data_IF_307939537877
#
_entry.id   IF_307939537877
#
_cell.length_a   1.000
_cell.length_b   1.000
_cell.length_c   1.000
_cell.angle_alpha   90.00
_cell.angle_beta   90.00
_cell.angle_gamma   90.00
#
_symmetry.space_group_name_H-M   'P 1'
#
loop_
_entity.id
_entity.type
_entity.pdbx_description
1 polymer ?
#
# COMPACT_ATOMS: atom_id res chain seq x y z
N UNK A 1 -7.98 6.95 12.85
CA UNK A 1 -7.10 6.68 14.39
C UNK A 1 -5.75 6.99 14.08
N UNK A 2 -5.78 6.10 13.47
CA UNK A 2 -3.91 5.93 12.71
C UNK A 2 -3.37 6.65 11.52
N UNK A 3 -4.37 7.29 10.35
CA UNK A 3 -4.13 8.39 9.87
C UNK A 3 -3.64 9.38 10.67
N UNK A 4 -4.92 9.99 11.67
CA UNK A 4 -4.70 11.34 12.23
C UNK A 4 -3.46 11.43 12.93
N UNK A 5 -2.59 9.71 13.56
CA UNK A 5 -1.16 9.98 14.16
C UNK A 5 -0.20 10.69 13.41
N UNK A 6 -0.48 10.85 11.96
CA UNK A 6 0.44 11.67 11.08
C UNK A 6 -0.05 12.92 10.64
N UNK A 7 -1.08 13.17 10.78
CA UNK A 7 -1.88 14.36 11.01
C UNK A 7 -1.29 15.25 12.05
N UNK A 8 -0.87 15.08 12.92
CA UNK A 8 -0.57 15.64 14.15
C UNK A 8 1.00 15.93 13.92
N UNK A 9 1.75 15.39 12.88
CA UNK A 9 3.07 15.72 13.02
C UNK A 9 3.39 16.67 11.33
N UNK A 10 2.49 17.13 10.81
CA UNK A 10 2.30 17.85 9.61
C UNK A 10 3.26 18.95 9.83
N UNK A 11 3.76 19.68 10.37
CA UNK A 11 4.97 21.17 10.38
C UNK A 11 5.88 20.32 10.50
N UNK A 12 6.42 19.43 10.51
CA UNK A 12 7.78 18.75 10.54
C UNK A 12 8.46 17.66 9.13
N UNK A 13 9.21 18.22 8.27
CA UNK A 13 9.61 16.70 7.07
C UNK A 13 9.40 15.57 7.40
N UNK A 14 8.90 14.84 7.67
CA UNK A 14 8.48 13.48 7.79
C UNK A 14 9.01 12.41 6.91
N UNK A 15 10.27 11.79 7.21
CA UNK A 15 10.74 10.51 6.04
C UNK A 15 9.69 9.49 6.53
N UNK A 16 10.20 8.71 5.18
CA UNK A 16 9.32 7.27 5.64
C UNK A 16 9.61 6.75 6.67
N UNK A 17 11.08 6.61 7.07
CA UNK A 17 11.19 5.79 8.40
C UNK A 17 10.52 6.56 9.15
N UNK A 18 10.04 7.80 9.61
CA UNK A 18 9.55 8.35 10.72
C UNK A 18 8.04 8.17 10.44
N UNK A 19 7.55 8.50 9.37
CA UNK A 19 6.36 7.65 9.30
C UNK A 19 5.80 6.37 9.59
N UNK A 20 6.58 4.80 8.92
CA UNK A 20 6.77 4.24 9.15
C UNK A 20 7.09 3.73 11.06
N UNK A 21 7.70 4.30 11.87
CA UNK A 21 7.43 3.69 13.20
C UNK A 21 6.17 4.84 13.70
N UNK A 22 5.60 5.91 13.39
CA UNK A 22 4.49 6.60 13.97
C UNK A 22 3.32 5.45 13.68
N UNK A 23 3.54 5.21 12.59
CA UNK A 23 1.88 4.13 12.26
C UNK A 23 2.00 2.97 13.03
N UNK A 24 3.31 2.18 13.29
CA UNK A 24 3.18 1.46 13.81
C UNK A 24 3.31 1.25 15.25
N UNK A 25 3.58 2.31 15.76
CA UNK A 25 3.47 2.53 17.59
C UNK A 25 1.94 2.83 17.64
N UNK A 26 1.38 3.60 16.65
CA UNK A 26 -0.34 3.52 16.94
C UNK A 26 -0.92 2.36 16.44
N UNK A 27 -0.96 1.61 15.22
CA UNK A 27 -1.59 0.01 15.27
C UNK A 27 -0.89 -0.70 16.29
N UNK A 28 -0.24 -0.95 16.64
CA UNK A 28 -0.34 -1.93 18.25
C UNK A 28 -1.11 -1.68 19.06
N UNK A 29 -1.64 -0.09 19.40
CA UNK A 29 -2.03 0.24 20.29
C UNK A 29 -3.61 0.20 19.89
N UNK A 30 -3.78 -0.28 18.94
CA UNK A 30 -5.05 -0.59 18.02
C UNK A 30 -5.69 -2.00 18.48
N UNK A 31 -6.39 -2.54 19.19
CA UNK A 31 -6.63 -4.12 18.79
C UNK A 31 -7.90 -4.23 17.89
N UNK A 32 -7.59 -5.06 16.92
CA UNK A 32 -7.90 -5.22 15.80
C UNK A 32 -8.38 -6.53 15.75
N UNK A 33 -9.58 -7.09 16.16
CA UNK A 33 -10.27 -8.34 16.08
C UNK A 33 -11.95 -8.19 15.52
N UNK A 34 -11.88 -9.49 14.18
CA UNK A 34 -11.42 -10.76 14.13
C UNK A 34 -10.38 -10.37 13.01
N UNK A 35 -10.24 -9.08 12.02
CA UNK A 35 -9.65 -8.35 10.88
C UNK A 35 -8.78 -8.18 10.85
N UNK A 36 -7.36 -8.66 10.13
CA UNK A 36 -6.05 -7.83 10.16
C UNK A 36 -6.16 -6.51 9.87
N UNK A 37 -5.02 -5.84 10.07
CA UNK A 37 -5.26 -4.85 9.48
C UNK A 37 -3.42 -5.06 8.59
N UNK A 38 -3.04 -4.37 7.77
CA UNK A 38 -2.36 -4.57 6.73
C UNK A 38 -2.03 -2.91 5.90
N UNK A 39 -0.90 -2.30 5.97
CA UNK A 39 -0.52 -0.88 5.52
C UNK A 39 0.57 -0.97 4.51
N UNK A 40 0.12 -0.06 3.41
CA UNK A 40 1.18 -0.04 2.35
C UNK A 40 1.56 1.63 2.71
N UNK A 41 3.05 2.03 2.50
CA UNK A 41 3.19 3.62 3.01
C UNK A 41 4.27 3.71 1.94
N UNK A 42 4.34 4.83 1.33
CA UNK A 42 5.44 4.97 -0.02
C UNK A 42 6.15 6.87 0.54
N UNK A 43 7.12 6.87 0.14
CA UNK A 43 7.87 7.85 0.10
C UNK A 43 9.17 7.89 0.09
N UNK A 44 9.77 9.15 1.05
CA UNK A 44 11.05 9.63 0.66
C UNK A 44 11.65 8.80 1.93
N UNK A 45 13.13 8.23 1.70
CA UNK A 45 13.43 7.95 3.14
C UNK A 45 14.53 8.77 3.44
N UNK A 46 15.08 8.87 4.61
CA UNK A 46 16.38 9.74 4.86
C UNK A 46 17.35 9.88 3.83
N UNK A 47 17.85 9.18 3.09
CA UNK A 47 18.35 9.26 1.50
C UNK A 47 18.03 10.35 0.52
N UNK A 48 16.69 10.63 0.40
CA UNK A 48 15.85 11.23 -0.06
C UNK A 48 15.12 10.18 -1.54
N UNK A 49 15.96 8.97 -1.33
CA UNK A 49 15.11 8.08 -2.48
C UNK A 49 13.56 7.44 -2.17
N UNK A 50 13.14 7.38 -2.67
CA UNK A 50 11.86 6.97 -2.58
C UNK A 50 11.91 5.36 -2.61
N UNK A 51 11.00 4.61 -1.63
CA UNK A 51 11.00 3.82 -1.02
C UNK A 51 9.43 3.48 -0.97
N UNK A 52 8.47 2.21 -0.53
CA UNK A 52 7.42 1.43 -0.30
C UNK A 52 7.89 0.35 0.92
N UNK A 53 6.96 0.46 1.66
CA UNK A 53 7.23 -0.40 3.10
C UNK A 53 5.74 -1.06 3.67
N UNK A 54 5.55 -2.26 3.27
CA UNK A 54 4.11 -2.87 4.05
C UNK A 54 4.59 -3.08 5.17
N UNK A 55 3.74 -3.30 5.94
CA UNK A 55 3.25 -3.69 7.35
C UNK A 55 2.01 -3.75 7.92
N UNK A 56 1.87 -5.47 8.72
CA UNK A 56 0.59 -5.66 9.24
C UNK A 56 0.68 -6.65 10.19
N UNK A 57 -0.67 -6.63 10.98
CA UNK A 57 -0.93 -7.20 12.24
C UNK A 57 -0.60 -8.18 12.26
N UNK A 58 -0.86 -9.39 11.34
CA UNK A 58 -0.09 -10.67 11.56
C UNK A 58 1.46 -10.76 11.93
N UNK A 59 2.18 -10.02 11.36
CA UNK A 59 3.82 -9.95 11.75
C UNK A 59 4.03 -8.66 12.68
N UNK A 60 2.82 -8.21 13.61
CA UNK A 60 3.51 -7.64 14.53
C UNK A 60 3.91 -6.34 14.26
N UNK A 61 3.43 -5.89 13.01
CA UNK A 61 3.86 -4.78 12.20
C UNK A 61 5.01 -4.33 12.16
N UNK A 62 5.70 -5.55 11.43
CA UNK A 62 7.38 -5.79 10.99
C UNK A 62 7.57 -5.27 10.05
N UNK A 63 8.24 -4.00 9.84
CA UNK A 63 8.05 -3.35 8.38
C UNK A 63 9.44 -4.25 7.41
N UNK A 64 8.45 -4.14 6.00
CA UNK A 64 9.14 -4.88 5.21
C UNK A 64 9.46 -3.79 4.06
N UNK A 65 10.14 -3.37 3.97
CA UNK A 65 11.04 -2.23 2.69
C UNK A 65 11.53 -2.77 1.72
N UNK A 66 10.76 -2.38 0.40
CA UNK A 66 10.79 -3.06 -0.99
C UNK A 66 12.21 -1.50 -1.34
N UNK A 67 13.16 -2.39 -2.27
CA UNK A 67 14.25 -1.11 -2.71
C UNK A 67 13.02 -0.27 -4.03
N UNK A 68 13.36 0.72 -3.87
CA UNK A 68 13.54 1.73 -5.22
C UNK A 68 13.70 1.46 -6.25
N UNK A 69 13.24 0.80 -7.38
CA UNK A 69 13.17 0.98 -8.82
C UNK A 69 12.07 1.02 -9.72
N UNK A 70 12.62 1.43 -11.30
CA UNK A 70 11.58 1.30 -12.14
C UNK A 70 10.55 0.28 -11.94
N UNK A 71 9.14 0.47 -12.10
CA UNK A 71 8.51 -0.56 -12.33
C UNK A 71 8.27 -1.15 -10.59
N UNK A 72 8.37 -0.91 -9.84
CA UNK A 72 8.56 -1.66 -8.74
C UNK A 72 6.87 -1.50 -8.01
N UNK A 73 6.12 -2.27 -7.41
CA UNK A 73 4.97 -1.70 -7.13
C UNK A 73 4.50 -3.09 -5.51
N UNK A 74 3.82 -2.58 -4.74
CA UNK A 74 3.17 -3.23 -3.48
C UNK A 74 1.90 -3.42 -4.03
N UNK A 75 1.36 -4.94 -4.29
CA UNK A 75 -0.20 -4.82 -3.71
C UNK A 75 -0.59 -5.69 -2.09
N UNK A 76 -1.53 -4.77 -1.57
CA UNK A 76 -2.49 -5.62 -0.75
C UNK A 76 -3.78 -5.16 -0.83
N UNK A 77 -4.41 -6.69 -0.65
CA UNK A 77 -5.81 -6.93 -0.41
C UNK A 77 -6.10 -7.13 0.73
N UNK A 78 -7.63 -6.88 1.56
CA UNK A 78 -8.16 -7.24 2.13
C UNK A 78 -9.47 -8.11 1.78
N UNK A 79 -8.93 -9.38 1.59
CA UNK A 79 -10.07 -10.28 0.82
C UNK A 79 -10.22 -11.57 1.76
N UNK A 80 -11.81 -11.73 1.26
CA UNK A 80 -12.38 -12.89 1.78
C UNK A 80 -12.02 -13.97 1.24
N UNK A 81 -11.00 -13.99 0.34
CA UNK A 81 -10.61 -14.87 -0.74
C UNK A 81 -8.66 -14.89 -0.87
N UNK A 82 -8.18 -15.70 -0.40
CA UNK A 82 -6.78 -15.92 -0.32
C UNK A 82 -5.90 -16.17 -1.68
N UNK A 83 -6.53 -16.27 -2.59
CA UNK A 83 -5.88 -16.34 -4.38
C UNK A 83 -6.09 -14.90 -5.11
N UNK A 84 -6.56 -13.70 -4.19
CA UNK A 84 -6.46 -12.52 -4.52
C UNK A 84 -4.96 -11.94 -4.92
N UNK A 85 -4.30 -11.86 -4.20
CA UNK A 85 -3.36 -11.47 -3.87
C UNK A 85 -2.26 -11.93 -5.32
N UNK A 86 -1.59 -13.45 -5.07
CA UNK A 86 -1.19 -14.18 -5.93
C UNK A 86 -1.72 -13.38 -7.72
N UNK A 87 -2.78 -13.42 -7.60
CA UNK A 87 -3.71 -13.43 -8.97
C UNK A 87 -3.48 -12.13 -9.43
N UNK A 88 -3.27 -10.73 -8.68
CA UNK A 88 -2.82 -9.49 -9.10
C UNK A 88 -1.57 -9.44 -8.95
N UNK A 89 -1.00 -10.60 -8.48
CA UNK A 89 0.47 -10.24 -9.38
C UNK A 89 0.60 -10.36 -10.24
N UNK A 90 0.40 -11.83 -10.86
CA UNK A 90 -0.14 -12.28 -12.43
C UNK A 90 -0.37 -11.44 -13.48
N UNK A 91 -1.84 -10.43 -12.40
CA UNK A 91 -2.23 -9.70 -13.96
C UNK A 91 -1.26 -8.15 -13.84
N UNK A 92 -0.92 -7.86 -12.79
CA UNK A 92 0.50 -6.49 -12.88
C UNK A 92 1.25 -6.75 -13.61
N UNK A 93 2.01 -7.80 -13.03
CA UNK A 93 3.56 -8.07 -13.26
C UNK A 93 3.79 -7.83 -14.92
N UNK A 94 2.98 -8.57 -15.59
CA UNK A 94 3.22 -8.40 -17.60
C UNK A 94 3.10 -6.89 -17.69
N UNK A 95 2.33 -6.35 -17.21
CA UNK A 95 2.30 -4.87 -17.54
C UNK A 95 2.73 -3.74 -17.04
N UNK A 96 3.75 -4.00 -16.06
CA UNK A 96 4.56 -3.40 -14.93
C UNK A 96 5.62 -2.66 -15.68
N UNK A 97 6.12 -3.38 -16.30
CA UNK A 97 7.24 -4.12 -17.62
C UNK A 97 7.17 -2.80 -18.61
N UNK A 98 6.73 -2.61 -18.46
CA UNK A 98 5.71 -1.62 -19.75
C UNK A 98 5.15 -0.44 -19.67
N UNK A 99 4.97 -0.04 -18.49
CA UNK A 99 4.47 1.51 -17.23
C UNK A 99 5.85 2.52 -18.16
N UNK A 100 5.46 3.96 -19.07
CA UNK A 100 5.81 5.07 -19.45
C UNK A 100 5.57 5.87 -18.79
N UNK A 101 4.40 5.75 -18.02
CA UNK A 101 3.18 6.89 -17.80
C UNK A 101 2.60 6.41 -16.62
N UNK A 102 2.27 7.42 -15.80
CA UNK A 102 1.41 7.79 -14.77
C UNK A 102 -0.28 7.08 -15.48
N UNK A 103 -0.74 7.43 -16.40
CA UNK A 103 -1.67 7.09 -16.94
C UNK A 103 -1.58 5.66 -17.18
N UNK A 104 -0.93 4.95 -17.28
CA UNK A 104 -0.59 3.30 -17.78
C UNK A 104 -0.43 2.73 -16.02
N UNK A 105 0.16 2.63 -15.43
CA UNK A 105 -0.38 2.46 -14.14
C UNK A 105 -2.00 3.09 -13.61
N UNK A 106 -2.39 4.20 -14.04
CA UNK A 106 -3.66 4.02 -13.32
C UNK A 106 -4.33 2.83 -14.23
N UNK A 107 -4.21 2.97 -15.56
CA UNK A 107 -4.96 2.26 -16.29
C UNK A 107 -5.15 0.52 -15.55
N UNK A 108 -3.72 0.22 -15.44
CA UNK A 108 -3.82 -0.93 -14.82
C UNK A 108 -4.57 -1.30 -13.77
N UNK A 109 -3.91 -0.44 -12.90
CA UNK A 109 -4.83 -0.26 -11.24
C UNK A 109 -6.51 -0.45 -11.53
N UNK A 110 -7.02 0.33 -12.52
CA UNK A 110 -8.14 0.72 -12.86
C UNK A 110 -9.20 -0.98 -13.11
N UNK A 111 -8.10 -1.39 -14.07
CA UNK A 111 -8.78 -2.37 -14.52
C UNK A 111 -8.72 -3.85 -13.27
N UNK A 112 -7.60 -4.05 -12.48
CA UNK A 112 -7.72 -4.81 -11.83
C UNK A 112 -8.24 -4.43 -10.36
N UNK A 113 -8.93 -3.37 -9.95
CA UNK A 113 -10.07 -2.92 -9.33
C UNK A 113 -11.33 -3.96 -9.63
N UNK A 114 -11.64 -3.24 -11.11
CA UNK A 114 -12.56 -3.62 -11.51
C UNK A 114 -12.66 -5.16 -11.60
N UNK A 115 -11.93 -6.03 -12.17
CA UNK A 115 -11.47 -7.20 -12.34
C UNK A 115 -12.26 -7.80 -10.86
N UNK A 116 -11.54 -7.82 -9.42
CA UNK A 116 -11.78 -8.08 -8.65
C UNK A 116 -12.91 -7.53 -8.06
N UNK A 117 -13.86 -6.97 -8.34
CA UNK A 117 -15.01 -6.23 -7.36
C UNK A 117 -15.76 -6.94 -8.30
N UNK A 118 -15.57 -7.84 -9.47
CA UNK A 118 -16.59 -8.80 -9.92
C UNK A 118 -16.02 -10.06 -9.05
N UNK A 119 -15.38 -10.58 -8.56
CA UNK A 119 -14.50 -11.56 -7.88
C UNK A 119 -15.44 -11.97 -6.59
N UNK A 120 -14.81 -10.72 -5.37
CA UNK A 120 -15.00 -10.51 -4.70
C UNK A 120 -15.90 -9.10 -4.40
N UNK A 121 -17.27 -9.18 -3.81
CA UNK A 121 -18.43 -8.37 -3.67
C UNK A 121 -18.13 -7.45 -2.24
N UNK A 122 -17.32 -7.89 -1.65
CA UNK A 122 -16.65 -6.89 -0.61
C UNK A 122 -15.85 -5.81 -0.85
N UNK A 123 -15.73 -5.95 -2.61
CA UNK A 123 -14.52 -4.75 -3.09
C UNK A 123 -15.70 -4.16 -3.73
N UNK A 124 -15.36 -2.59 -3.56
CA UNK A 124 -16.30 -1.52 -4.09
C UNK A 124 -15.61 -0.82 -5.19
N UNK A 125 -16.02 -0.46 -6.53
CA UNK A 125 -15.61 0.31 -7.42
C UNK A 125 -15.43 1.74 -6.91
N UNK A 126 -15.37 2.41 -5.61
CA UNK A 126 -14.84 3.57 -5.43
C UNK A 126 -14.20 3.66 -4.63
N UNK A 127 -12.63 3.78 -5.34
CA UNK A 127 -11.35 4.23 -4.94
C UNK A 127 -11.11 5.78 -4.70
N UNK A 128 -10.00 6.06 -3.97
CA UNK A 128 -9.04 7.36 -4.30
C UNK A 128 -7.65 6.98 -4.97
N UNK A 129 -7.25 7.40 -5.78
CA UNK A 129 -5.62 8.36 -6.47
C UNK A 129 -4.93 9.10 -5.42
N UNK A 130 -4.15 8.87 -5.39
CA UNK A 130 -3.35 9.90 -4.46
C UNK A 130 -1.73 9.92 -5.38
N UNK A 131 -1.23 10.62 -5.86
CA UNK A 131 0.08 10.90 -6.52
C UNK A 131 1.05 11.56 -5.88
N UNK A 132 2.14 10.99 -5.73
CA UNK A 132 3.54 11.88 -4.58
C UNK A 132 4.48 12.00 -5.50
N UNK A 133 4.81 13.21 -5.68
CA UNK A 133 5.50 13.40 -6.71
C UNK A 133 6.94 13.87 -5.51
#
# INVERSE_FOLDING_TARGET
QIINAVDEYQTQYLTLEKVVKILREKAATVSVQPVGVRLIVGGRNRKGVFTMTMMGSVDGYEPQTQAARKGAYLIEGACSHTDVAPWLEEEVKPQAANWHSLDDVAHTLDGCIAKMAKLDKSINTTYFRQLVM
#
